data_IF_096896526662
#
_entry.id   IF_096896526662
#
_cell.length_a   1.000
_cell.length_b   1.000
_cell.length_c   1.000
_cell.angle_alpha   90.00
_cell.angle_beta   90.00
_cell.angle_gamma   90.00
#
_symmetry.space_group_name_H-M   'P 1'
#
loop_
_entity.id
_entity.type
_entity.pdbx_description
1 polymer ?
#
# COMPACT_ATOMS: atom_id res chain seq x y z
N UNK A 1 20.23 37.26 -46.60
CA UNK A 1 19.91 37.26 -45.40
C UNK A 1 19.16 36.54 -44.29
N UNK A 2 20.24 35.47 -43.54
CA UNK A 2 19.78 34.43 -42.95
C UNK A 2 19.43 34.97 -41.44
N UNK A 3 17.91 35.08 -41.35
CA UNK A 3 17.02 35.35 -39.77
C UNK A 3 17.37 34.42 -38.72
N UNK A 4 18.50 34.62 -37.62
CA UNK A 4 18.90 33.90 -36.29
C UNK A 4 17.31 34.06 -35.82
N UNK A 5 16.59 33.23 -35.44
CA UNK A 5 15.57 32.76 -34.65
C UNK A 5 16.06 33.00 -33.19
N UNK A 6 16.30 33.87 -31.43
CA UNK A 6 16.52 33.32 -30.61
C UNK A 6 15.63 32.52 -29.97
N UNK A 7 16.06 31.00 -29.97
CA UNK A 7 15.40 30.17 -29.25
C UNK A 7 15.37 30.66 -27.57
N UNK A 8 13.96 30.83 -27.16
CA UNK A 8 13.95 31.20 -25.69
C UNK A 8 14.07 29.87 -25.31
N UNK A 9 13.91 30.16 -24.13
CA UNK A 9 13.96 28.36 -23.00
C UNK A 9 13.11 27.84 -23.58
N UNK A 10 12.34 26.80 -23.57
CA UNK A 10 11.60 25.90 -23.98
C UNK A 10 10.43 25.97 -22.00
N UNK A 11 9.53 26.51 -21.85
CA UNK A 11 8.64 26.39 -20.69
C UNK A 11 8.61 25.19 -20.31
N UNK A 12 8.76 25.13 -19.13
CA UNK A 12 8.24 23.41 -18.66
C UNK A 12 6.63 23.13 -18.67
N UNK A 13 6.50 22.91 -19.90
CA UNK A 13 4.61 22.46 -20.23
C UNK A 13 4.86 21.47 -18.78
N UNK A 14 3.50 21.79 -18.14
CA UNK A 14 2.81 20.97 -17.03
C UNK A 14 2.31 19.76 -17.56
N UNK A 15 2.40 18.86 -16.86
CA UNK A 15 2.63 17.55 -17.05
C UNK A 15 0.96 17.18 -18.06
N UNK A 16 0.02 17.52 -17.68
CA UNK A 16 -1.16 17.81 -17.99
C UNK A 16 -1.49 18.24 -19.51
N UNK A 17 -0.20 18.73 -19.54
CA UNK A 17 -0.57 19.10 -21.58
C UNK A 17 -0.46 17.82 -22.34
N UNK A 18 -1.82 18.05 -22.85
CA UNK A 18 -1.85 16.51 -23.93
C UNK A 18 -1.25 16.18 -25.06
N UNK A 19 -0.32 17.37 -25.41
CA UNK A 19 1.42 17.05 -26.57
C UNK A 19 2.61 16.46 -25.91
N UNK A 20 2.51 16.47 -24.44
CA UNK A 20 3.11 15.45 -23.93
C UNK A 20 3.30 13.84 -23.97
N UNK A 21 1.57 13.66 -23.68
CA UNK A 21 1.12 12.27 -23.64
C UNK A 21 1.28 12.02 -25.24
N UNK A 22 0.53 12.69 -26.26
CA UNK A 22 0.91 12.18 -27.64
C UNK A 22 2.09 12.16 -27.83
N UNK A 23 3.34 12.99 -27.62
CA UNK A 23 4.42 13.26 -28.31
C UNK A 23 5.52 11.37 -27.25
N UNK A 24 4.76 11.14 -25.88
CA UNK A 24 5.42 9.91 -25.50
C UNK A 24 4.69 8.58 -26.07
N UNK A 25 3.84 8.62 -26.71
CA UNK A 25 3.30 7.66 -27.15
C UNK A 25 2.51 7.19 -25.85
N UNK A 26 1.90 7.50 -24.66
CA UNK A 26 1.12 6.92 -23.58
C UNK A 26 -0.48 6.88 -24.11
N UNK A 27 -0.98 8.29 -25.33
CA UNK A 27 -1.97 7.68 -25.74
C UNK A 27 -2.69 6.45 -26.27
N UNK A 28 -1.37 5.88 -26.88
CA UNK A 28 -1.33 5.05 -27.69
C UNK A 28 -1.10 3.62 -27.30
N UNK A 29 -0.46 3.60 -25.91
CA UNK A 29 -0.78 2.97 -25.00
C UNK A 29 -1.85 2.33 -24.53
N UNK A 30 -3.12 3.49 -23.75
CA UNK A 30 -4.08 3.41 -23.31
C UNK A 30 -5.07 2.91 -24.31
N UNK A 31 -5.20 3.18 -25.70
CA UNK A 31 -5.60 2.46 -26.81
C UNK A 31 -5.53 1.17 -26.91
N UNK A 32 -4.48 0.85 -27.00
CA UNK A 32 -3.98 -1.08 -27.01
C UNK A 32 -4.08 -1.30 -25.66
N UNK A 33 -4.26 -0.93 -24.66
CA UNK A 33 -5.10 -1.61 -23.79
C UNK A 33 -6.55 -1.43 -22.85
N UNK A 34 -7.78 -1.08 -23.76
CA UNK A 34 -8.70 -0.58 -23.70
C UNK A 34 -8.77 0.60 -22.66
N UNK A 35 -8.29 1.07 -22.33
CA UNK A 35 -8.04 1.46 -21.11
C UNK A 35 -8.53 3.96 -21.92
N UNK A 36 -9.68 4.45 -21.73
CA UNK A 36 -10.12 5.50 -21.90
C UNK A 36 -9.16 6.51 -21.33
N UNK A 37 -8.66 7.73 -22.18
CA UNK A 37 -7.92 8.68 -21.43
C UNK A 37 -8.84 9.58 -20.43
N UNK A 38 -10.03 9.70 -21.41
CA UNK A 38 -10.72 10.47 -20.22
C UNK A 38 -11.13 9.91 -18.68
N UNK A 39 -10.78 8.42 -18.26
CA UNK A 39 -11.04 8.15 -17.02
C UNK A 39 -9.58 7.86 -16.58
N UNK A 40 -8.32 8.53 -17.06
CA UNK A 40 -6.68 8.86 -16.19
C UNK A 40 -7.06 10.15 -15.89
N UNK A 41 -7.72 11.00 -16.89
CA UNK A 41 -7.66 12.82 -16.99
C UNK A 41 -8.33 13.44 -16.32
N UNK A 42 -9.24 12.67 -16.02
CA UNK A 42 -10.36 13.73 -14.81
C UNK A 42 -9.59 14.15 -13.68
N UNK A 43 -9.28 15.44 -13.53
CA UNK A 43 -9.10 15.88 -12.83
C UNK A 43 -10.13 16.36 -11.86
N UNK A 44 -10.04 16.27 -10.25
CA UNK A 44 -10.89 16.65 -9.27
C UNK A 44 -12.00 17.72 -10.05
N UNK A 45 -12.92 17.95 -9.83
CA UNK A 45 -13.99 18.64 -9.77
C UNK A 45 -13.63 20.20 -10.07
N UNK A 46 -12.57 20.76 -9.82
CA UNK A 46 -11.97 22.38 -9.65
C UNK A 46 -10.87 21.80 -10.28
N UNK A 47 -10.28 21.02 -11.52
CA UNK A 47 -8.90 20.65 -12.06
C UNK A 47 -7.86 20.00 -11.42
N UNK A 48 -7.49 20.14 -10.18
CA UNK A 48 -6.50 20.20 -9.48
C UNK A 48 -6.42 18.42 -9.30
N UNK A 49 -5.63 18.07 -8.98
CA UNK A 49 -4.67 16.48 -8.57
C UNK A 49 -4.60 16.50 -7.31
N UNK A 50 -5.13 15.85 -6.54
CA UNK A 50 -5.49 15.47 -5.25
C UNK A 50 -4.38 14.50 -4.48
N UNK A 51 -4.21 14.77 -3.52
CA UNK A 51 -3.33 13.97 -2.31
C UNK A 51 -4.27 13.17 -1.74
N UNK A 52 -4.20 12.02 -1.01
CA UNK A 52 -4.89 11.32 -0.21
C UNK A 52 -4.03 10.59 0.72
N UNK A 53 -4.60 11.05 1.96
CA UNK A 53 -4.36 10.39 3.74
C UNK A 53 -5.41 9.63 4.29
N UNK A 54 -4.79 9.05 4.83
CA UNK A 54 -5.52 8.21 6.24
C UNK A 54 -5.28 8.43 7.53
N UNK A 55 -6.68 9.24 8.39
CA UNK A 55 -6.39 9.26 9.82
C UNK A 55 -6.27 8.14 10.81
N UNK A 56 -4.92 7.70 11.33
CA UNK A 56 -4.57 7.00 12.20
C UNK A 56 -6.24 6.64 13.41
N UNK A 57 -6.48 5.22 13.34
CA UNK A 57 -7.30 5.15 13.66
C UNK A 57 -7.55 4.97 15.85
N UNK A 58 -8.55 5.56 16.21
CA UNK A 58 -8.11 5.69 17.92
C UNK A 58 -9.16 4.92 18.03
N UNK A 59 -9.06 3.78 18.87
CA UNK A 59 -9.70 2.95 19.34
C UNK A 59 -11.32 2.53 18.57
N UNK A 60 -12.31 2.44 19.39
CA UNK A 60 -13.63 1.71 18.72
C UNK A 60 -14.69 2.51 18.90
N UNK A 61 -14.55 3.81 18.57
CA UNK A 61 -15.23 5.34 18.58
C UNK A 61 -15.36 5.74 17.18
N UNK A 62 -16.21 5.01 16.29
CA UNK A 62 -17.01 5.70 14.99
C UNK A 62 -17.48 6.81 14.51
N UNK A 63 -17.60 7.76 15.84
CA UNK A 63 -18.34 8.94 15.76
C UNK A 63 -17.80 10.32 14.63
N UNK A 64 -18.60 10.39 13.84
CA UNK A 64 -18.79 11.71 12.68
C UNK A 64 -17.33 12.21 12.42
N UNK A 65 -16.94 11.00 11.40
CA UNK A 65 -15.11 11.16 10.66
C UNK A 65 -15.43 13.21 10.16
N UNK A 66 -16.39 13.12 9.93
CA UNK A 66 -16.39 14.87 9.20
C UNK A 66 -15.73 15.87 10.04
N UNK A 67 -15.91 15.38 11.68
CA UNK A 67 -16.04 16.32 12.77
C UNK A 67 -14.82 16.19 13.45
N UNK A 68 -13.69 15.42 12.92
CA UNK A 68 -12.80 14.91 13.85
C UNK A 68 -11.67 16.09 13.75
N UNK A 69 -11.64 16.61 15.48
CA UNK A 69 -10.95 17.38 15.81
C UNK A 69 -9.43 18.00 14.79
N UNK A 70 -9.11 17.06 14.40
CA UNK A 70 -7.35 16.86 13.75
C UNK A 70 -7.80 16.89 12.85
N UNK A 71 -9.32 17.07 11.94
CA UNK A 71 -9.23 17.79 10.36
C UNK A 71 -8.85 19.01 10.29
N UNK A 72 -9.28 19.72 11.55
CA UNK A 72 -9.46 21.34 12.08
C UNK A 72 -7.49 21.60 12.35
N UNK A 73 -7.09 20.75 12.85
CA UNK A 73 -5.88 20.64 13.58
C UNK A 73 -4.66 20.71 11.85
N UNK A 74 -5.79 20.15 11.19
CA UNK A 74 -4.40 19.88 10.02
C UNK A 74 -4.84 21.11 8.81
N UNK A 75 -5.52 21.96 9.01
CA UNK A 75 -6.56 22.76 8.10
C UNK A 75 -5.42 24.57 8.76
N UNK A 76 -5.28 24.29 10.08
CA UNK A 76 -4.85 25.73 11.07
C UNK A 76 -2.74 25.16 10.77
N UNK A 77 -2.73 23.50 10.75
CA UNK A 77 -1.39 23.59 10.15
C UNK A 77 -1.09 23.95 9.04
N UNK A 78 -1.24 23.68 8.03
CA UNK A 78 -1.54 24.24 6.90
C UNK A 78 -1.35 26.00 6.59
N UNK A 79 -2.50 26.64 7.03
CA UNK A 79 -2.56 27.70 6.95
C UNK A 79 -1.21 28.65 7.58
N UNK A 80 -0.90 28.11 8.90
CA UNK A 80 0.52 28.82 9.13
C UNK A 80 1.90 28.35 7.84
N UNK A 81 1.63 27.27 7.61
CA UNK A 81 3.11 27.05 6.41
C UNK A 81 2.98 27.65 5.54
N UNK A 82 1.30 27.88 5.05
CA UNK A 82 1.49 29.35 3.79
C UNK A 82 1.23 30.59 3.94
N UNK A 83 1.27 31.26 5.36
CA UNK A 83 1.58 32.34 5.44
C UNK A 83 3.24 32.59 6.01
N UNK A 84 4.12 31.70 5.91
CA UNK A 84 5.23 31.64 6.07
C UNK A 84 6.22 31.37 4.88
N UNK A 85 5.44 31.59 3.76
CA UNK A 85 5.79 31.15 2.32
C UNK A 85 5.49 32.57 1.41
N UNK A 86 5.37 34.22 2.21
CA UNK A 86 5.40 35.44 1.36
C UNK A 86 4.20 35.60 -0.11
N UNK A 87 3.57 34.26 -0.04
CA UNK A 87 2.35 33.91 -1.37
C UNK A 87 1.16 35.17 -0.96
N UNK A 88 0.72 36.06 -1.47
CA UNK A 88 -0.80 36.62 -1.53
C UNK A 88 -2.06 35.74 -1.62
N UNK A 89 -2.53 35.97 -0.47
CA UNK A 89 -4.33 35.37 -0.69
C UNK A 89 -4.67 34.11 -0.66
N UNK A 90 -3.32 32.96 -0.64
CA UNK A 90 -3.83 31.62 -0.64
C UNK A 90 -4.91 31.06 0.31
N UNK A 91 -6.15 30.90 -0.72
CA UNK A 91 -7.58 30.11 -0.06
C UNK A 91 -6.73 29.17 0.88
N UNK A 92 -7.82 29.09 1.98
CA UNK A 92 -7.40 28.34 3.05
C UNK A 92 -7.85 26.69 2.58
N UNK A 93 -7.01 25.98 2.77
CA UNK A 93 -6.07 24.80 2.33
C UNK A 93 -6.98 23.59 3.82
N UNK A 94 -7.95 22.75 3.08
CA UNK A 94 -8.87 21.91 4.15
C UNK A 94 -9.21 20.40 3.50
N UNK A 95 -8.91 19.81 4.44
CA UNK A 95 -9.13 18.35 4.29
C UNK A 95 -10.75 17.84 4.13
N UNK A 96 -10.59 17.22 2.88
CA UNK A 96 -11.97 16.77 2.31
C UNK A 96 -11.90 15.47 2.84
N UNK A 97 -13.48 14.61 2.71
CA UNK A 97 -13.56 13.52 3.51
C UNK A 97 -13.84 13.00 2.09
N UNK A 98 -13.32 11.47 1.50
CA UNK A 98 -13.33 10.99 0.64
C UNK A 98 -14.86 9.72 0.83
N UNK A 99 -16.24 10.36 0.34
CA UNK A 99 -17.41 9.46 0.59
C UNK A 99 -17.65 8.35 0.57
N UNK A 100 -17.31 7.24 -0.11
CA UNK A 100 -17.13 6.08 -0.91
C UNK A 100 -15.96 5.26 0.11
N UNK A 101 -15.17 5.91 0.83
CA UNK A 101 -14.09 5.20 1.77
C UNK A 101 -13.67 5.88 3.30
N UNK A 102 -14.46 5.59 3.87
CA UNK A 102 -14.06 5.47 5.22
C UNK A 102 -12.66 5.96 5.86
N UNK A 103 -12.67 6.88 6.78
CA UNK A 103 -11.16 7.20 7.58
C UNK A 103 -10.20 8.16 6.19
N UNK A 104 -10.57 8.09 4.89
CA UNK A 104 -9.51 8.87 4.44
C UNK A 104 -10.51 10.18 3.87
N UNK A 105 -9.00 11.30 3.43
CA UNK A 105 -9.48 12.41 2.99
C UNK A 105 -8.25 12.92 2.18
N UNK A 106 -8.42 13.92 1.58
CA UNK A 106 -8.35 14.23 0.71
C UNK A 106 -7.93 15.84 1.11
N UNK A 107 -6.48 16.17 0.12
CA UNK A 107 -6.01 17.43 0.12
C UNK A 107 -5.27 17.70 -1.44
N UNK A 108 -5.32 19.23 -1.94
CA UNK A 108 -5.09 19.62 -3.19
C UNK A 108 -3.34 18.87 -3.18
N UNK A 109 -2.69 18.71 -4.21
CA UNK A 109 -1.79 17.85 -4.77
C UNK A 109 -0.22 18.51 -4.31
N UNK A 110 -0.25 19.86 -3.97
CA UNK A 110 -0.03 21.18 -3.56
C UNK A 110 -0.10 21.43 -2.20
N UNK A 111 -0.45 20.92 -1.40
CA UNK A 111 -0.56 21.15 -0.37
C UNK A 111 0.60 20.24 0.54
N UNK A 112 1.56 20.57 1.47
CA UNK A 112 2.67 20.14 2.12
C UNK A 112 2.60 19.34 3.16
N UNK A 113 1.78 18.25 2.99
CA UNK A 113 1.46 16.79 4.26
C UNK A 113 2.65 16.75 4.45
N UNK A 114 4.02 16.58 4.11
CA UNK A 114 4.67 16.06 5.17
C UNK A 114 5.47 17.24 5.99
N UNK A 115 4.74 18.24 6.10
CA UNK A 115 4.98 19.76 7.23
C UNK A 115 4.08 19.73 8.21
N UNK A 116 2.68 19.03 8.12
CA UNK A 116 1.96 18.56 8.89
C UNK A 116 2.22 17.83 10.22
N UNK A 117 2.22 18.83 11.09
CA UNK A 117 2.41 18.27 12.39
C UNK A 117 2.02 16.76 13.14
N UNK A 118 0.91 16.32 12.45
CA UNK A 118 0.04 15.15 12.90
C UNK A 118 0.79 13.85 11.64
N UNK A 119 1.26 14.58 10.92
CA UNK A 119 1.66 13.28 10.04
C UNK A 119 3.10 13.39 10.71
N UNK A 120 4.23 14.27 10.70
CA UNK A 120 5.31 14.06 12.00
C UNK A 120 5.42 12.76 12.81
N UNK A 121 3.98 13.59 13.54
CA UNK A 121 3.91 12.55 15.10
C UNK A 121 3.23 11.36 14.70
N UNK A 122 3.16 10.40 13.27
CA UNK A 122 3.06 9.55 12.83
C UNK A 122 0.84 9.44 13.17
N UNK A 123 0.38 10.44 13.45
CA UNK A 123 -1.03 10.40 13.61
C UNK A 123 -2.13 10.52 12.29
N UNK A 124 -1.26 10.58 11.21
CA UNK A 124 -1.72 9.78 9.99
C UNK A 124 -0.40 9.60 8.36
N UNK A 125 -0.97 9.14 8.10
CA UNK A 125 -0.47 8.43 6.92
C UNK A 125 -1.07 8.59 5.32
N UNK A 126 0.03 9.26 4.62
CA UNK A 126 -0.48 8.82 2.97
C UNK A 126 -0.25 7.82 2.58
N UNK A 127 -1.43 7.34 1.88
CA UNK A 127 -1.61 6.20 1.01
C UNK A 127 -2.16 6.56 -0.24
N UNK A 128 -2.08 6.00 -1.34
CA UNK A 128 -2.99 6.46 -2.52
C UNK A 128 -4.40 5.70 -2.23
N UNK A 129 -5.55 6.10 -2.84
CA UNK A 129 -6.63 5.73 -2.60
C UNK A 129 -6.97 4.54 -3.00
N UNK A 130 -6.47 3.79 -4.48
CA UNK A 130 -6.66 2.68 -4.66
C UNK A 130 -6.13 1.35 -3.69
N UNK A 131 -5.00 1.86 -3.06
CA UNK A 131 -4.23 0.97 -2.88
C UNK A 131 -4.99 0.96 -0.58
N UNK A 132 -5.72 1.81 -0.20
CA UNK A 132 -6.63 2.02 0.68
C UNK A 132 -7.52 1.17 0.96
N UNK A 133 -8.49 1.53 -0.38
CA UNK A 133 -9.53 0.80 -1.01
C UNK A 133 -9.35 -1.01 -0.92
N UNK A 134 -8.54 -1.79 -1.47
CA UNK A 134 -7.37 -2.84 -1.65
C UNK A 134 -7.96 -3.45 0.33
N UNK A 135 -6.94 -2.51 0.83
CA UNK A 135 -6.86 -2.78 2.18
C UNK A 135 -7.99 -2.80 2.87
N UNK A 136 -9.40 -1.43 2.30
CA UNK A 136 -10.70 -1.61 2.66
C UNK A 136 -11.78 -3.10 2.47
N UNK A 137 -11.33 -3.62 1.38
CA UNK A 137 -11.91 -5.11 1.01
C UNK A 137 -11.73 -6.08 2.04
N UNK A 138 -10.27 -6.09 2.82
CA UNK A 138 -10.26 -7.55 3.56
C UNK A 138 -10.81 -7.68 4.70
N UNK A 139 -11.55 -6.12 5.12
CA UNK A 139 -12.64 -6.42 6.02
C UNK A 139 -11.81 -6.33 7.49
N UNK A 140 -10.96 -5.87 7.75
CA UNK A 140 -9.66 -6.31 9.07
C UNK A 140 -10.65 -6.30 10.06
N UNK A 141 -10.74 -7.10 11.13
CA UNK A 141 -11.36 -6.87 12.46
C UNK A 141 -9.60 -7.28 13.49
N UNK A 142 -10.18 -6.25 14.59
CA UNK A 142 -9.12 -6.50 15.62
C UNK A 142 -8.82 -7.76 16.25
N UNK A 143 -7.72 -8.90 16.21
CA UNK A 143 -7.29 -10.05 16.70
C UNK A 143 -6.81 -11.12 15.92
N UNK A 144 -7.33 -10.21 14.51
CA UNK A 144 -6.88 -11.45 13.20
C UNK A 144 -5.22 -11.31 12.87
N UNK A 145 -5.51 -12.84 12.04
CA UNK A 145 -3.35 -13.06 11.64
C UNK A 145 -3.52 -12.50 10.33
N UNK A 146 -3.13 -11.51 9.61
CA UNK A 146 -2.63 -10.95 8.41
C UNK A 146 -1.54 -11.14 8.07
N UNK A 147 -1.54 -11.18 6.38
CA UNK A 147 -0.19 -11.83 5.69
C UNK A 147 -0.67 -10.06 4.78
N UNK A 148 0.68 -9.66 4.57
CA UNK A 148 0.89 -8.71 3.03
C UNK A 148 2.25 -9.55 2.50
N UNK A 149 1.89 -10.08 1.38
CA UNK A 149 3.01 -10.38 -0.04
C UNK A 149 3.32 -9.37 -0.70
N UNK A 150 4.63 -9.28 -0.56
CA UNK A 150 5.35 -7.71 -1.16
C UNK A 150 4.91 -6.75 -0.42
N UNK A 151 4.97 -6.41 0.57
CA UNK A 151 4.67 -5.52 1.63
C UNK A 151 5.12 -4.33 1.35
N UNK A 152 6.52 -3.91 0.89
CA UNK A 152 7.49 -3.04 0.99
C UNK A 152 6.88 -1.95 -0.03
N UNK A 153 6.96 -0.74 -0.11
CA UNK A 153 7.37 0.25 0.94
C UNK A 153 7.11 0.00 2.37
N UNK A 154 5.88 -0.37 2.68
CA UNK A 154 4.66 -0.50 3.95
C UNK A 154 3.89 0.21 4.24
N UNK A 155 3.13 0.62 3.26
CA UNK A 155 1.45 1.36 3.47
C UNK A 155 1.12 1.00 3.44
N UNK A 156 0.38 -0.26 2.75
CA UNK A 156 -0.63 -1.29 3.10
C UNK A 156 -0.61 -1.69 4.74
N UNK A 157 0.97 -2.56 4.67
CA UNK A 157 0.99 -3.01 5.94
C UNK A 157 0.86 -2.18 7.29
N UNK A 158 1.15 -0.53 7.18
CA UNK A 158 0.90 0.11 8.02
C UNK A 158 -0.23 -0.06 8.37
N UNK A 159 -1.28 0.20 7.29
CA UNK A 159 -2.63 0.13 7.16
C UNK A 159 -3.51 -1.36 7.82
N UNK A 160 -2.47 -2.12 7.50
CA UNK A 160 -3.14 -3.31 8.37
C UNK A 160 -3.01 -3.54 9.37
N UNK A 161 -1.89 -2.94 9.62
CA UNK A 161 -1.41 -2.81 11.33
C UNK A 161 -2.12 -1.59 12.11
N UNK A 162 -2.55 -0.33 11.62
CA UNK A 162 -3.65 0.35 12.13
C UNK A 162 -5.00 -0.33 12.74
N UNK A 163 -5.27 -0.82 12.04
CA UNK A 163 -6.73 -1.69 11.76
C UNK A 163 -7.19 -2.49 12.62
N UNK A 164 -5.35 -3.45 12.70
CA UNK A 164 -5.44 -4.54 14.05
C UNK A 164 -5.50 -4.27 15.10
N UNK A 165 -5.52 -2.73 15.30
CA UNK A 165 -5.66 -2.32 16.95
C UNK A 165 -4.63 -2.78 17.95
N UNK A 166 -3.69 -3.00 17.47
CA UNK A 166 -2.02 -3.44 18.21
C UNK A 166 -2.96 -5.39 18.99
N UNK A 167 -4.26 -6.30 18.31
CA UNK A 167 -4.70 -7.40 18.15
C UNK A 167 -4.46 -7.54 17.26
N UNK A 168 -3.87 -8.94 17.93
CA UNK A 168 -3.56 -10.29 16.59
C UNK A 168 -2.30 -9.89 15.87
N UNK A 169 -2.34 -10.12 14.70
CA UNK A 169 -0.53 -9.77 13.98
C UNK A 169 -0.94 -9.65 12.51
N UNK A 170 0.44 -8.96 11.75
CA UNK A 170 0.85 -8.83 11.05
C UNK A 170 1.87 -8.66 10.18
N UNK A 171 2.08 -9.41 9.08
CA UNK A 171 3.39 -10.08 8.73
C UNK A 171 3.48 -9.94 7.26
N UNK A 172 4.60 -8.54 7.16
CA UNK A 172 4.79 -8.53 5.62
C UNK A 172 6.26 -9.09 5.55
N UNK A 173 5.87 -9.84 4.13
CA UNK A 173 7.32 -10.38 3.53
C UNK A 173 7.57 -9.63 1.86
N UNK A 174 8.75 -9.14 2.00
CA UNK A 174 9.02 -8.89 0.64
C UNK A 174 10.71 -9.19 0.12
N UNK A 175 10.77 -9.41 -1.46
CA UNK A 175 12.25 -9.95 -1.66
C UNK A 175 13.45 -8.37 -1.93
N UNK A 176 12.95 -7.65 -1.72
CA UNK A 176 13.73 -6.04 -1.31
C UNK A 176 14.43 -6.25 -0.02
N UNK A 177 15.21 -6.21 0.40
CA UNK A 177 15.74 -5.84 1.66
C UNK A 177 16.01 -4.49 1.72
N UNK A 178 15.91 -3.52 0.77
CA UNK A 178 16.22 -2.28 0.59
C UNK A 178 14.77 -1.47 1.11
N UNK A 179 13.79 -2.09 0.17
CA UNK A 179 12.67 -1.83 0.73
C UNK A 179 12.29 -1.59 1.51
N UNK A 180 12.52 -2.96 2.19
CA UNK A 180 12.18 -3.81 3.77
C UNK A 180 12.61 -2.23 4.72
N UNK A 181 13.86 -1.66 4.30
CA UNK A 181 14.06 -0.90 5.12
C UNK A 181 13.47 0.20 5.42
N UNK A 182 12.76 0.93 4.07
CA UNK A 182 11.88 1.69 4.57
C UNK A 182 10.56 1.26 5.20
N UNK A 183 9.62 0.46 5.13
CA UNK A 183 8.57 -0.38 5.54
C UNK A 183 9.19 -0.17 7.43
N UNK A 184 10.32 -0.97 7.52
CA UNK A 184 10.78 -0.46 9.24
C UNK A 184 10.53 0.77 9.55
N UNK A 185 10.99 1.77 8.89
CA UNK A 185 10.68 2.88 9.02
C UNK A 185 9.16 3.36 9.64
N UNK A 186 8.07 3.10 8.43
CA UNK A 186 7.17 3.29 9.19
C UNK A 186 6.35 2.66 10.13
N UNK A 187 6.92 1.51 10.36
CA UNK A 187 6.45 0.53 11.53
C UNK A 187 6.72 1.84 12.67
N UNK A 188 7.73 2.03 12.96
CA UNK A 188 8.86 2.78 13.61
C UNK A 188 7.58 4.17 13.87
N UNK A 189 7.43 4.76 13.10
CA UNK A 189 7.13 6.07 12.92
C UNK A 189 5.49 6.06 12.93
N UNK A 190 4.67 5.15 13.03
CA UNK A 190 3.72 5.00 13.29
C UNK A 190 3.21 4.39 14.65
N UNK A 191 4.24 3.93 15.40
CA UNK A 191 4.39 3.30 16.75
C UNK A 191 3.48 1.98 16.48
N UNK A 192 3.68 1.22 15.79
CA UNK A 192 2.81 0.05 15.88
C UNK A 192 3.61 -1.05 16.52
N UNK A 193 3.99 -0.95 17.92
CA UNK A 193 4.48 -1.94 18.69
C UNK A 193 4.05 -2.27 19.88
N UNK A 194 3.88 -2.88 20.67
CA UNK A 194 3.43 -3.22 21.76
C UNK A 194 3.61 -2.34 23.38
N UNK A 195 2.70 -1.14 23.80
CA UNK A 195 3.48 -0.68 25.16
C UNK A 195 3.72 -1.25 25.90
N UNK A 196 4.37 -0.92 27.08
CA UNK A 196 4.89 -1.14 28.22
C UNK A 196 4.03 -2.41 29.21
N UNK A 197 2.33 -1.61 29.22
CA UNK A 197 1.83 -1.77 29.98
C UNK A 197 0.79 -2.67 30.32
N UNK A 198 0.49 -3.50 29.17
CA UNK A 198 -0.89 -4.02 29.12
C UNK A 198 -0.58 -5.77 29.56
N UNK A 199 -1.47 -6.74 29.90
CA UNK A 199 -1.65 -8.03 30.20
C UNK A 199 -1.05 -9.02 29.08
N UNK A 200 -0.28 -9.97 29.25
CA UNK A 200 0.23 -11.24 28.83
C UNK A 200 -1.02 -11.83 27.35
N UNK A 201 -2.09 -11.75 27.31
CA UNK A 201 -2.93 -12.23 26.93
C UNK A 201 -3.74 -12.01 25.52
N UNK A 202 -2.99 -10.58 25.11
CA UNK A 202 -3.00 -10.57 23.66
C UNK A 202 -1.81 -10.07 23.21
N UNK A 203 -0.72 -10.65 22.86
CA UNK A 203 0.67 -10.21 22.57
C UNK A 203 0.30 -9.73 20.90
N UNK A 204 0.56 -8.25 20.45
CA UNK A 204 0.54 -7.96 19.31
C UNK A 204 1.46 -8.44 18.27
N UNK A 205 2.11 -8.96 17.76
CA UNK A 205 3.07 -9.24 16.68
C UNK A 205 2.80 -8.50 15.35
N UNK A 206 3.87 -7.21 14.91
CA UNK A 206 4.29 -7.05 13.32
C UNK A 206 5.60 -7.61 13.04
N UNK A 207 5.91 -8.36 11.90
CA UNK A 207 7.02 -8.85 11.23
C UNK A 207 7.18 -8.70 9.70
N UNK A 208 8.70 -8.45 9.95
CA UNK A 208 9.02 -8.20 8.24
C UNK A 208 9.84 -9.37 7.93
N UNK A 209 9.56 -10.10 7.17
CA UNK A 209 10.56 -10.95 6.95
C UNK A 209 10.65 -10.88 5.08
N UNK A 210 12.54 -10.57 5.02
CA UNK A 210 13.33 -10.60 3.51
C UNK A 210 13.18 -12.41 2.83
N UNK A 211 12.34 -12.54 2.13
CA UNK A 211 12.19 -13.52 1.31
C UNK A 211 11.22 -13.51 0.13
N UNK A 212 11.26 -14.71 -0.38
CA UNK A 212 10.52 -14.63 -1.86
C UNK A 212 9.47 -15.15 -1.47
N UNK A 213 8.56 -14.11 -1.80
CA UNK A 213 6.85 -14.56 -1.43
C UNK A 213 5.84 -15.71 -2.37
N UNK A 214 6.52 -16.24 -2.96
CA UNK A 214 6.00 -17.56 -3.88
C UNK A 214 6.22 -18.65 -3.05
N UNK A 215 7.54 -18.67 -2.05
CA UNK A 215 8.12 -20.04 -1.36
C UNK A 215 7.86 -19.95 0.21
N UNK A 216 7.55 -18.07 0.43
CA UNK A 216 7.15 -18.25 2.88
C UNK A 216 6.35 -19.19 2.87
N UNK A 217 6.63 -19.26 4.06
CA UNK A 217 5.67 -20.76 4.78
C UNK A 217 5.79 -20.48 5.88
N UNK A 218 5.76 -19.22 6.51
CA UNK A 218 5.37 -18.72 8.06
C UNK A 218 4.43 -18.23 8.39
N UNK A 219 3.74 -19.39 9.23
CA UNK A 219 2.54 -18.89 9.80
C UNK A 219 2.07 -17.82 11.09
N UNK A 220 1.29 -16.82 10.88
CA UNK A 220 1.42 -15.98 12.19
C UNK A 220 2.03 -15.86 13.96
N UNK A 221 1.63 -17.20 14.43
CA UNK A 221 2.15 -17.83 15.44
C UNK A 221 3.24 -18.68 15.35
N UNK A 222 4.44 -18.79 14.62
CA UNK A 222 5.10 -19.46 14.59
C UNK A 222 6.74 -18.50 15.32
N UNK A 223 7.32 -19.46 16.54
CA UNK A 223 8.04 -18.89 17.14
C UNK A 223 9.62 -19.40 16.44
N UNK A 224 10.21 -18.98 15.58
CA UNK A 224 11.09 -18.96 14.97
C UNK A 224 12.29 -18.22 15.22
N UNK A 225 13.49 -18.21 15.59
CA UNK A 225 14.66 -17.36 15.66
C UNK A 225 15.41 -17.39 14.62
N UNK A 226 15.34 -18.49 13.85
CA UNK A 226 16.06 -18.60 12.33
C UNK A 226 15.35 -19.80 11.77
N UNK A 227 14.80 -19.44 10.67
CA UNK A 227 14.76 -19.89 9.58
C UNK A 227 15.55 -20.40 7.89
N UNK A 228 15.82 -21.61 7.63
CA UNK A 228 17.15 -21.55 6.63
C UNK A 228 16.59 -21.12 5.53
N UNK A 229 17.71 -19.72 5.07
CA UNK A 229 17.13 -18.67 3.85
C UNK A 229 15.57 -18.09 4.09
N UNK A 230 15.13 -17.55 5.29
CA UNK A 230 14.36 -16.84 5.69
C UNK A 230 15.12 -15.37 6.83
N UNK A 231 15.14 -14.52 6.41
CA UNK A 231 15.75 -13.36 7.34
C UNK A 231 14.55 -12.79 8.36
N UNK A 232 14.53 -12.52 9.26
CA UNK A 232 13.57 -12.04 9.90
C UNK A 232 14.01 -10.37 9.97
N UNK A 233 14.12 -9.09 9.90
CA UNK A 233 14.08 -7.55 9.77
C UNK A 233 13.84 -7.01 10.77
N UNK A 234 12.51 -7.63 10.91
CA UNK A 234 11.73 -6.93 12.44
C UNK A 234 10.79 -7.83 13.07
N UNK A 235 10.56 -7.95 14.32
CA UNK A 235 10.22 -8.77 15.24
C UNK A 235 9.79 -7.65 16.60
N UNK A 236 8.24 -7.10 16.11
CA UNK A 236 8.02 -6.15 17.29
C UNK A 236 7.97 -7.18 19.23
N UNK A 237 7.56 -8.05 19.07
CA UNK A 237 7.67 -8.81 20.22
C UNK A 237 8.73 -8.84 20.53
N UNK A 238 9.78 -8.84 19.44
CA UNK A 238 11.25 -9.28 20.20
C UNK A 238 11.59 -7.40 20.99
N UNK A 239 11.20 -6.74 19.94
CA UNK A 239 12.07 -5.11 20.45
C UNK A 239 10.81 -4.79 21.67
N UNK A 240 9.51 -4.91 21.77
CA UNK A 240 8.95 -4.51 23.40
C UNK A 240 9.64 -5.71 24.39
N UNK A 241 10.09 -6.47 24.07
CA UNK A 241 10.83 -7.82 25.19
C UNK A 241 12.54 -7.43 25.75
N UNK A 242 12.85 -6.53 24.73
CA UNK A 242 14.36 -5.72 24.87
C UNK A 242 14.08 -4.45 25.34
N UNK A 243 12.93 -3.46 25.16
CA UNK A 243 12.58 -2.22 26.16
C UNK A 243 13.07 -2.70 27.64
N UNK A 244 13.71 -1.34 28.24
CA UNK A 244 14.16 -1.72 29.18
C UNK A 244 13.49 -1.78 30.71
N UNK A 245 12.75 -2.80 30.52
CA UNK A 245 12.68 -3.27 31.99
C UNK A 245 13.62 -3.81 33.33
N UNK A 246 12.92 -3.16 34.42
CA UNK A 246 13.47 -2.22 35.37
C UNK A 246 15.14 -3.03 35.49
N UNK A 247 16.30 -1.71 36.06
CA UNK A 247 17.72 -2.07 35.93
C UNK A 247 17.76 -3.05 37.11
N UNK A 248 17.27 -3.49 37.60
CA UNK A 248 17.27 -4.99 38.62
C UNK A 248 17.41 -6.52 37.84
N UNK A 249 17.40 -6.68 36.55
CA UNK A 249 17.90 -8.20 35.81
C UNK A 249 19.04 -8.44 36.12
N UNK A 250 18.95 -9.93 37.22
CA UNK A 250 20.12 -10.35 37.38
C UNK A 250 20.96 -10.63 36.42
N UNK A 251 21.96 -10.66 36.08
CA UNK A 251 23.04 -10.78 34.62
C UNK A 251 23.01 -12.37 34.71
N UNK A 252 21.78 -12.90 33.40
CA UNK A 252 21.84 -14.21 33.03
C UNK A 252 23.32 -14.89 32.80
N UNK A 253 23.50 -16.11 33.68
CA UNK A 253 25.30 -16.78 33.12
C UNK A 253 25.20 -17.43 32.08
N UNK A 254 26.35 -17.42 31.64
CA UNK A 254 26.49 -18.03 29.85
C UNK A 254 26.05 -19.43 29.94
N UNK A 255 25.63 -19.99 30.64
CA UNK A 255 24.68 -21.44 30.59
C UNK A 255 23.12 -21.58 30.48
N UNK A 256 22.89 -20.33 31.25
CA UNK A 256 21.25 -20.23 30.61
C UNK A 256 21.28 -19.43 30.10
N UNK A 257 22.03 -18.33 28.79
CA UNK A 257 21.95 -17.97 27.71
C UNK A 257 22.28 -18.79 26.46
N UNK A 258 23.26 -20.25 26.65
CA UNK A 258 23.24 -21.11 25.63
C UNK A 258 21.99 -22.09 25.78
N UNK A 259 21.43 -22.66 27.49
CA UNK A 259 19.96 -22.93 27.14
C UNK A 259 18.63 -22.15 26.35
N UNK A 260 18.57 -21.42 27.04
CA UNK A 260 17.60 -20.31 26.13
C UNK A 260 18.04 -20.51 24.23
N UNK A 261 19.23 -20.08 24.04
CA UNK A 261 19.43 -20.44 22.73
C UNK A 261 19.19 -21.40 21.99
N UNK A 262 19.53 -22.43 22.91
CA UNK A 262 19.68 -24.09 22.72
C UNK A 262 17.81 -24.44 22.48
N UNK A 263 17.04 -23.49 23.10
CA UNK A 263 15.60 -23.87 23.35
C UNK A 263 14.50 -23.16 22.52
N UNK A 264 15.34 -21.83 21.91
CA UNK A 264 14.77 -21.33 20.94
C UNK A 264 14.78 -22.39 19.42
N UNK A 265 15.01 -24.12 19.88
CA UNK A 265 15.47 -24.73 18.78
C UNK A 265 13.83 -25.43 18.84
N UNK A 266 12.93 -25.60 17.44
CA UNK A 266 11.13 -25.97 17.54
C UNK A 266 10.26 -25.84 18.61
N UNK A 267 9.91 -24.97 18.46
CA UNK A 267 8.29 -24.98 18.98
C UNK A 267 7.46 -24.66 17.85
N UNK A 268 7.31 -25.36 16.97
CA UNK A 268 6.02 -25.52 16.01
C UNK A 268 4.88 -25.65 16.59
N UNK A 269 4.50 -24.82 17.38
CA UNK A 269 2.62 -24.64 17.79
C UNK A 269 2.16 -24.00 16.73
N UNK A 270 1.77 -25.42 16.21
CA UNK A 270 0.60 -25.16 15.13
C UNK A 270 0.13 -24.41 13.93
N UNK A 271 1.30 -24.30 13.13
CA UNK A 271 1.33 -23.27 12.04
C UNK A 271 -0.16 -22.79 11.55
N UNK A 272 -0.86 -22.00 12.78
CA UNK A 272 -2.25 -21.54 12.16
C UNK A 272 -1.72 -20.96 10.60
N UNK A 273 -3.02 -20.80 9.60
CA UNK A 273 -3.06 -20.19 8.82
C UNK A 273 -3.53 -18.90 8.64
N UNK A 274 -3.08 -17.84 7.51
CA UNK A 274 -3.67 -16.15 7.86
C UNK A 274 -5.22 -16.17 7.98
N UNK A 275 -5.57 -15.36 8.52
CA UNK A 275 -7.04 -15.30 8.59
C UNK A 275 -7.67 -14.05 7.11
N UNK A 276 -6.59 -13.70 6.69
CA UNK A 276 -6.36 -12.52 5.75
C UNK A 276 -5.27 -12.62 5.13
N UNK A 277 -5.46 -12.46 3.79
CA UNK A 277 -3.62 -12.52 2.91
C UNK A 277 -4.00 -11.33 2.38
N UNK A 278 -3.44 -10.54 1.64
CA UNK A 278 -2.99 -9.31 0.86
C UNK A 278 -1.69 -9.88 0.09
N UNK A 279 -1.88 -10.04 -1.56
CA UNK A 279 -1.12 -9.86 -2.12
C UNK A 279 -1.21 -8.99 -2.98
N UNK A 280 -0.07 -7.42 -2.76
CA UNK A 280 0.12 -6.57 -3.22
C UNK A 280 1.26 -6.51 -4.33
N UNK A 281 0.88 -7.79 -5.65
CA UNK A 281 1.82 -8.15 -6.68
C UNK A 281 2.55 -7.11 -7.31
N UNK A 282 4.43 -7.80 -7.30
CA UNK A 282 4.66 -7.05 -8.40
C UNK A 282 3.90 -6.89 -9.86
N UNK A 283 4.06 -5.67 -10.26
CA UNK A 283 3.72 -5.48 -11.54
C UNK A 283 4.41 -4.52 -12.18
N UNK A 284 3.79 -4.09 -13.71
CA UNK A 284 4.35 -3.00 -14.84
C UNK A 284 4.26 -1.72 -14.19
N UNK A 285 3.30 -1.19 -13.09
CA UNK A 285 2.94 0.11 -12.83
C UNK A 285 2.30 0.98 -13.49
N UNK A 286 1.61 0.50 -14.74
CA UNK A 286 1.50 1.37 -15.97
C UNK A 286 -0.39 2.08 -15.08
N UNK A 287 -0.30 1.56 -14.19
CA UNK A 287 -1.80 1.95 -13.48
C UNK A 287 -1.22 3.05 -12.63
N UNK A 288 -0.23 3.27 -12.11
CA UNK A 288 0.47 4.29 -11.17
C UNK A 288 0.76 5.66 -11.93
N UNK A 289 -0.46 6.69 -11.89
CA UNK A 289 -0.18 7.61 -12.33
C UNK A 289 0.83 8.74 -12.57
N UNK A 290 1.79 8.67 -11.05
CA UNK A 290 2.98 8.85 -10.27
C UNK A 290 3.77 8.50 -10.68
N UNK A 291 4.08 7.70 -11.08
CA UNK A 291 5.06 6.27 -11.92
C UNK A 291 5.06 7.29 -13.52
N UNK A 292 3.66 7.03 -14.29
CA UNK A 292 3.89 7.07 -15.52
C UNK A 292 4.07 8.86 -15.82
N UNK A 293 3.62 9.88 -14.87
CA UNK A 293 4.39 11.28 -14.27
C UNK A 293 5.90 11.14 -14.62
N UNK A 294 6.71 10.62 -13.93
CA UNK A 294 8.02 10.49 -14.04
C UNK A 294 8.94 10.47 -15.70
N UNK A 295 8.18 9.54 -16.30
CA UNK A 295 8.37 9.10 -17.73
C UNK A 295 8.22 10.55 -18.73
N UNK A 296 8.12 11.68 -18.58
CA UNK A 296 8.15 12.95 -18.99
C UNK A 296 9.17 13.21 -20.19
N UNK A 297 9.76 12.64 -20.94
CA UNK A 297 10.15 12.84 -22.42
C UNK A 297 10.17 11.21 -23.00
N UNK A 298 10.11 11.49 -24.31
CA UNK A 298 10.08 10.54 -25.39
C UNK A 298 11.08 9.38 -25.04
N UNK A 299 12.72 9.90 -24.63
CA UNK A 299 13.31 8.53 -24.21
C UNK A 299 12.87 7.50 -23.27
N UNK A 300 12.59 8.29 -22.22
CA UNK A 300 12.34 8.10 -20.68
C UNK A 300 11.56 7.08 -20.94
N UNK A 301 10.32 7.53 -21.95
CA UNK A 301 9.42 6.08 -22.09
C UNK A 301 9.67 5.00 -22.77
N UNK A 302 10.10 5.51 -23.58
CA UNK A 302 11.13 4.23 -24.79
C UNK A 302 12.01 3.23 -24.18
N UNK A 303 12.45 3.87 -22.97
CA UNK A 303 13.19 2.81 -21.76
C UNK A 303 12.51 2.31 -21.17
N UNK A 304 11.21 2.58 -20.64
CA UNK A 304 10.40 2.25 -19.72
C UNK A 304 9.83 1.09 -20.60
N UNK A 305 9.38 1.23 -21.77
CA UNK A 305 8.75 0.15 -22.48
C UNK A 305 9.89 -0.69 -22.89
N UNK A 306 10.38 -0.81 -22.81
CA UNK A 306 11.96 -1.55 -23.77
C UNK A 306 11.95 -2.45 -22.42
N UNK A 307 12.00 -2.36 -21.19
CA UNK A 307 13.08 -2.33 -19.99
C UNK A 307 11.36 -3.24 -19.44
N UNK A 308 10.33 -2.87 -18.97
CA UNK A 308 9.27 -3.55 -18.43
C UNK A 308 8.44 -3.26 -19.00
N UNK A 309 7.84 -3.71 -20.47
CA UNK A 309 6.95 -3.98 -21.26
C UNK A 309 7.20 -4.48 -22.40
N UNK A 310 8.44 -5.27 -22.58
CA UNK A 310 8.88 -6.35 -23.18
C UNK A 310 8.21 -7.89 -23.19
N UNK A 311 8.04 -8.59 -24.02
CA UNK A 311 7.34 -9.81 -23.88
C UNK A 311 8.09 -10.51 -22.86
N UNK A 312 9.44 -10.65 -22.67
CA UNK A 312 9.97 -11.78 -21.63
C UNK A 312 10.12 -11.00 -20.11
N UNK A 313 10.03 -9.53 -19.87
CA UNK A 313 9.87 -9.18 -18.46
C UNK A 313 7.78 -9.01 -18.24
N UNK A 314 7.10 -9.23 -19.42
CA UNK A 314 6.09 -9.28 -19.47
C UNK A 314 5.50 -11.14 -18.86
N UNK A 315 6.44 -11.94 -19.40
CA UNK A 315 6.25 -13.16 -18.85
C UNK A 315 6.42 -13.46 -17.58
N UNK A 316 7.56 -13.24 -17.71
CA UNK A 316 8.36 -13.34 -16.12
C UNK A 316 7.50 -12.35 -14.87
N UNK A 317 6.48 -11.46 -15.26
CA UNK A 317 5.98 -10.96 -13.99
C UNK A 317 4.65 -12.04 -13.75
N UNK A 318 4.39 -12.02 -15.29
CA UNK A 318 3.10 -12.96 -15.02
C UNK A 318 3.93 -14.44 -14.19
N UNK A 319 4.57 -14.90 -14.50
CA UNK A 319 4.93 -16.43 -13.72
C UNK A 319 4.61 -15.67 -12.10
N UNK A 320 5.48 -14.55 -11.91
CA UNK A 320 5.73 -14.37 -10.60
C UNK A 320 3.87 -13.99 -10.19
N UNK A 321 3.73 -13.30 -10.49
CA UNK A 321 2.33 -13.37 -10.24
C UNK A 321 0.99 -14.42 -9.76
N UNK A 322 1.55 -15.50 -11.08
CA UNK A 322 0.85 -16.38 -10.79
C UNK A 322 1.74 -17.34 -9.46
N UNK A 323 2.96 -17.21 -9.47
CA UNK A 323 3.35 -18.06 -8.00
C UNK A 323 2.67 -17.36 -6.63
N UNK A 324 2.64 -16.22 -6.43
CA UNK A 324 1.96 -15.18 -5.53
C UNK A 324 0.79 -15.73 -5.04
N UNK A 325 -0.20 -15.44 -6.15
CA UNK A 325 -1.28 -15.37 -5.59
C UNK A 325 -1.94 -17.07 -5.07
N UNK A 326 -0.69 -17.87 -5.73
CA UNK A 326 -1.17 -19.55 -5.54
C UNK A 326 -0.92 -19.54 -3.66
N UNK A 327 0.85 -18.99 -3.60
CA UNK A 327 0.72 -19.13 -1.84
C UNK A 327 0.37 -18.25 -1.22
N UNK A 328 -0.64 -16.61 -1.37
CA UNK A 328 -1.18 -16.18 -0.74
C UNK A 328 -2.24 -17.31 -0.49
N UNK A 329 -2.82 -17.68 -1.13
CA UNK A 329 -4.09 -18.74 -0.81
C UNK A 329 -3.99 -19.91 -0.38
N UNK A 330 -2.79 -20.11 -0.34
CA UNK A 330 -1.81 -21.53 0.16
C UNK A 330 -1.87 -21.57 1.98
N UNK A 331 -1.82 -19.91 2.50
CA UNK A 331 -1.30 -19.22 3.43
C UNK A 331 -2.81 -18.76 4.31
N UNK A 332 -3.63 -19.17 3.51
CA UNK A 332 -4.83 -18.57 3.86
C UNK A 332 -5.88 -19.51 4.88
N UNK A 333 -6.12 -19.23 5.52
CA UNK A 333 -7.34 -20.61 6.65
C UNK A 333 -8.53 -20.52 5.61
N UNK A 334 -9.34 -22.10 6.16
CA UNK A 334 -10.31 -21.81 5.29
C UNK A 334 -11.60 -21.02 5.97
N UNK A 335 -11.94 -20.38 4.95
CA UNK A 335 -13.04 -19.44 5.36
C UNK A 335 -12.80 -18.01 5.21
N UNK A 336 -11.00 -17.55 5.49
CA UNK A 336 -10.62 -17.26 5.48
C UNK A 336 -10.57 -16.04 4.13
N UNK A 337 -9.88 -14.76 4.04
CA UNK A 337 -10.61 -13.89 2.73
C UNK A 337 -9.06 -13.69 2.31
N UNK A 338 -8.96 -13.53 0.99
CA UNK A 338 -7.24 -13.25 0.38
C UNK A 338 -7.92 -12.21 -1.00
N UNK A 339 -7.33 -10.75 -0.79
CA UNK A 339 -7.35 -9.86 -1.88
C UNK A 339 -6.30 -9.62 -2.87
N UNK A 340 -6.38 -10.13 -3.70
CA UNK A 340 -4.89 -9.79 -5.25
C UNK A 340 -5.52 -8.57 -5.70
N UNK A 341 -4.20 -7.63 -5.86
CA UNK A 341 -4.54 -6.46 -6.39
C UNK A 341 -2.56 -6.04 -6.90
N UNK A 342 -3.17 -5.26 -7.58
CA UNK A 342 -1.53 -4.54 -8.38
C UNK A 342 -2.40 -3.42 -9.06
N UNK A 343 -0.89 -2.63 -9.37
CA UNK A 343 -1.29 -0.79 -10.03
C UNK A 343 -1.13 -1.15 -11.53
N UNK A 344 -1.10 -2.05 -12.46
CA UNK A 344 -1.20 -2.67 -13.85
C UNK A 344 -2.74 -2.10 -14.20
N UNK A 345 -3.06 -1.63 -15.47
CA UNK A 345 -4.19 -1.85 -16.21
C UNK A 345 -4.57 -2.55 -17.46
N UNK A 346 -3.26 -3.78 -17.16
CA UNK A 346 -3.05 -4.80 -17.62
C UNK A 346 -4.29 -6.18 -17.46
N UNK A 347 -4.96 -6.27 -18.12
CA UNK A 347 -5.86 -7.82 -18.26
C UNK A 347 -4.98 -8.93 -18.18
N UNK A 348 -4.23 -8.98 -18.47
CA UNK A 348 -3.12 -10.42 -18.17
C UNK A 348 -3.10 -10.02 -17.06
N UNK A 349 -2.17 -9.08 -16.38
CA UNK A 349 -1.94 -9.35 -15.13
C UNK A 349 -3.10 -9.33 -13.91
N UNK A 350 -4.37 -9.00 -14.44
CA UNK A 350 -5.44 -9.02 -13.38
C UNK A 350 -6.45 -9.91 -13.59
N UNK A 351 -7.70 -10.07 -14.45
CA UNK A 351 -8.59 -10.94 -14.94
C UNK A 351 -7.86 -12.14 -14.69
N UNK A 352 -6.72 -12.44 -16.18
CA UNK A 352 -6.49 -13.57 -16.31
C UNK A 352 -5.62 -14.06 -15.35
N UNK A 353 -4.71 -13.50 -14.50
CA UNK A 353 -4.18 -14.21 -13.09
C UNK A 353 -5.53 -14.84 -12.17
N UNK A 354 -6.41 -14.22 -11.87
CA UNK A 354 -7.32 -14.88 -11.15
C UNK A 354 -8.27 -15.66 -11.90
N UNK A 355 -8.73 -15.58 -13.04
CA UNK A 355 -9.17 -16.69 -13.77
C UNK A 355 -8.23 -18.27 -14.06
N UNK A 356 -7.15 -18.03 -14.31
CA UNK A 356 -5.99 -18.81 -14.31
C UNK A 356 -5.89 -19.51 -12.92
N UNK A 357 -5.78 -18.74 -11.91
CA UNK A 357 -5.84 -19.10 -10.23
C UNK A 357 -7.03 -19.97 -10.09
N UNK A 358 -8.35 -19.57 -10.27
CA UNK A 358 -9.68 -20.32 -9.69
C UNK A 358 -9.82 -21.20 -11.07
N UNK A 359 -9.58 -21.48 -11.93
CA UNK A 359 -9.67 -22.98 -12.90
C UNK A 359 -8.98 -23.94 -11.68
N UNK A 360 -7.57 -23.44 -11.54
CA UNK A 360 -6.64 -24.55 -11.24
C UNK A 360 -6.90 -24.35 -9.27
N UNK A 361 -7.74 -23.91 -8.93
CA UNK A 361 -7.73 -24.01 -7.12
C UNK A 361 -9.66 -24.44 -7.08
N UNK A 362 -10.13 -25.25 -6.56
CA UNK A 362 -11.31 -25.54 -6.77
C UNK A 362 -11.68 -25.62 -5.91
N UNK A 363 -11.08 -25.03 -4.41
CA UNK A 363 -11.31 -24.46 -3.00
C UNK A 363 -11.68 -23.00 -2.64
N UNK A 364 -11.14 -22.49 -4.21
CA UNK A 364 -11.13 -21.07 -4.03
C UNK A 364 -12.75 -20.86 -4.47
N UNK A 365 -13.50 -19.63 -3.81
CA UNK A 365 -14.28 -18.66 -4.76
C UNK A 365 -14.40 -17.25 -4.95
N UNK A 366 -14.70 -16.55 -5.80
CA UNK A 366 -14.67 -15.46 -6.56
C UNK A 366 -15.80 -14.54 -5.23
N UNK A 367 -15.49 -13.66 -4.48
CA UNK A 367 -16.29 -12.91 -3.79
C UNK A 367 -16.10 -11.45 -4.98
N UNK A 368 -17.52 -11.15 -5.54
CA UNK A 368 -17.96 -9.99 -6.37
C UNK A 368 -17.74 -8.83 -5.20
N UNK A 369 -16.79 -7.93 -5.77
CA UNK A 369 -16.76 -6.34 -4.92
C UNK A 369 -17.84 -5.89 -6.01
N UNK A 370 -18.86 -5.15 -4.69
CA UNK A 370 -19.87 -4.19 -5.73
C UNK A 370 -19.72 -3.16 -4.92
N UNK A 371 -19.27 -2.24 -5.52
CA UNK A 371 -18.84 -0.32 -5.37
C UNK A 371 -20.33 -0.20 -5.06
N UNK A 372 -20.25 1.24 -4.11
CA UNK A 372 -21.00 1.86 -4.08
C UNK A 372 -20.85 2.74 -5.65
N UNK A 373 -22.40 3.20 -5.36
CA UNK A 373 -22.52 4.31 -6.79
C UNK A 373 -21.56 5.40 -6.86
N UNK A 374 -20.82 6.18 -6.11
CA UNK A 374 -19.89 6.90 -5.47
C UNK A 374 -18.71 6.30 -5.89
N UNK A 375 -18.20 4.90 -5.79
CA UNK A 375 -16.83 4.67 -6.06
C UNK A 375 -16.53 5.27 -7.76
N UNK A 376 -15.33 5.84 -8.01
CA UNK A 376 -14.67 6.62 -8.67
C UNK A 376 -14.66 5.37 -10.65
N UNK A 377 -14.44 4.14 -10.33
CA UNK A 377 -14.19 2.99 -11.04
C UNK A 377 -15.47 2.38 -11.90
N UNK A 378 -16.57 3.21 -11.38
CA UNK A 378 -17.87 2.37 -11.94
C UNK A 378 -17.54 2.36 -13.75
N UNK A 379 -17.64 1.78 -14.43
CA UNK A 379 -18.22 1.95 -15.86
C UNK A 379 -20.04 1.80 -15.61
N UNK A 380 -19.68 3.46 -15.72
CA UNK A 380 -21.20 3.32 -15.98
C UNK A 380 -22.06 2.01 -17.06
N UNK A 381 -22.86 1.13 -16.48
CA UNK A 381 -23.70 0.15 -17.33
C UNK A 381 -24.69 0.78 -18.19
N UNK A 382 -24.56 2.17 -18.82
CA UNK A 382 -25.64 2.79 -19.84
C UNK A 382 -25.22 3.78 -20.79
N UNK A 383 -24.38 2.96 -20.96
CA UNK A 383 -23.86 3.11 -22.78
C UNK A 383 -24.79 2.02 -23.34
N UNK A 384 -26.25 1.76 -22.83
CA UNK A 384 -26.56 0.60 -23.97
C UNK A 384 -26.58 1.32 -25.86
N UNK A 385 -25.65 0.27 -26.17
CA UNK A 385 -26.05 0.21 -27.37
C UNK A 385 -27.14 0.57 -28.09
N UNK A 386 -27.42 1.95 -28.28
CA UNK A 386 -29.02 2.64 -29.50
C UNK A 386 -28.79 1.21 -30.72
N UNK A 387 -29.25 0.00 -30.62
CA UNK A 387 -29.79 -0.76 -31.99
C UNK A 387 -30.97 0.14 -32.27
N UNK A 388 -30.86 1.40 -32.75
CA UNK A 388 -32.13 1.20 -33.66
C UNK A 388 -31.45 2.10 -35.11
N UNK A 389 -31.37 1.57 -35.73
CA UNK A 389 -31.43 1.95 -37.16
C UNK A 389 -30.28 1.90 -38.42
#
# INVERSE_FOLDING_TARGET
MATVSVVTPMDTSAWDDQRVWEASGFLRFLQQHQVAASDLLTPSRNGDSLRFFRLKQLGDDADNEAEDPRLKSIAANLAREAATDEAEEAKPIVPEAVPWLSGFFSLPSSAPLARVDLYRSGQLYGIDISSGFAVSLLDITPGEHVLDLCCAPGAKLTMIADLLQLRGSVTGVDFSRSRLGACKQLVHKYQLFQPESEAEEAKWRCRLFHADGRTFNIGPKTECAHIDGIEILLDTQEIASRAPKDRNRKRKNKSARARDAKRQKLLVVNSALYDKVLVDAECTHDGSIRHLQRLNTAEKWEEYVRDHLNTSEVERILKLQHGLIRNGFSLLRPGGTMIYSTCSLSVKQNEDIVTGFLQGESSAELDPIVPGDDVPCLRKQNDSIDASD
#
